data_IF_247400046796
#
_entry.id   IF_247400046796
#
_cell.length_a   1.000
_cell.length_b   1.000
_cell.length_c   1.000
_cell.angle_alpha   90.00
_cell.angle_beta   90.00
_cell.angle_gamma   90.00
#
_symmetry.space_group_name_H-M   'P 1'
#
loop_
_entity.id
_entity.type
_entity.pdbx_description
1 polymer ?
#
# COMPACT_ATOMS: atom_id res chain seq x y z
N UNK A 1 48.63 34.19 -51.95
CA UNK A 1 48.59 35.61 -51.03
C UNK A 1 48.81 34.23 -49.44
N UNK A 2 49.48 34.98 -48.81
CA UNK A 2 49.71 34.05 -47.59
C UNK A 2 49.26 34.32 -46.11
N UNK A 3 49.09 33.84 -45.85
CA UNK A 3 48.27 33.60 -44.54
C UNK A 3 49.19 34.21 -43.71
N UNK A 4 49.09 35.33 -42.74
CA UNK A 4 49.74 36.02 -42.39
C UNK A 4 49.78 35.41 -41.01
N UNK A 5 50.96 34.16 -40.08
CA UNK A 5 50.56 33.77 -39.12
C UNK A 5 50.81 34.64 -37.75
N UNK A 6 49.51 34.68 -36.99
CA UNK A 6 50.13 35.74 -35.92
C UNK A 6 50.42 34.90 -34.61
N UNK A 7 51.31 35.72 -34.33
CA UNK A 7 51.88 34.82 -32.83
C UNK A 7 51.19 34.70 -31.64
N UNK A 8 51.11 33.17 -31.46
CA UNK A 8 50.34 33.01 -29.82
C UNK A 8 50.62 33.90 -28.76
N UNK A 9 49.62 34.56 -28.64
CA UNK A 9 49.73 35.66 -27.36
C UNK A 9 48.93 35.22 -26.08
N UNK A 10 49.53 34.55 -25.16
CA UNK A 10 49.20 33.86 -23.60
C UNK A 10 48.42 34.93 -23.30
N UNK A 11 48.40 36.39 -23.39
CA UNK A 11 47.44 37.53 -23.04
C UNK A 11 46.71 37.87 -23.13
N UNK A 12 45.99 37.43 -24.61
CA UNK A 12 44.95 37.60 -25.44
C UNK A 12 43.75 36.55 -24.92
N UNK A 13 43.06 37.05 -23.54
CA UNK A 13 42.29 36.66 -23.10
C UNK A 13 40.88 37.15 -24.07
N UNK A 14 40.26 35.56 -24.83
CA UNK A 14 39.23 35.87 -25.33
C UNK A 14 37.88 36.49 -24.25
N UNK A 15 37.06 37.58 -24.75
CA UNK A 15 36.02 37.68 -23.70
C UNK A 15 35.30 36.39 -23.49
N UNK A 16 35.23 36.05 -22.14
CA UNK A 16 34.61 35.03 -21.72
C UNK A 16 33.49 35.35 -21.76
N UNK A 17 32.96 34.38 -22.78
CA UNK A 17 31.56 34.00 -23.16
C UNK A 17 31.10 34.23 -21.72
N UNK A 18 29.67 34.63 -21.18
CA UNK A 18 29.19 34.38 -19.83
C UNK A 18 28.26 33.09 -19.98
N UNK A 19 27.99 32.46 -18.75
CA UNK A 19 27.31 31.24 -18.32
C UNK A 19 26.40 31.05 -19.77
N UNK A 20 27.12 30.20 -20.95
CA UNK A 20 26.08 29.93 -21.83
C UNK A 20 24.87 29.29 -21.34
N UNK A 21 23.42 29.48 -21.53
CA UNK A 21 22.21 29.61 -21.27
C UNK A 21 22.10 27.79 -21.77
N UNK A 22 22.47 26.63 -21.05
CA UNK A 22 22.06 25.54 -21.88
C UNK A 22 20.44 25.60 -22.24
N UNK A 23 20.33 26.15 -23.15
CA UNK A 23 18.76 25.70 -23.39
C UNK A 23 18.04 24.13 -24.19
N UNK A 24 18.05 23.47 -23.27
CA UNK A 24 17.34 22.45 -23.51
C UNK A 24 16.27 22.25 -25.15
N UNK A 25 16.53 22.15 -26.20
CA UNK A 25 15.70 21.93 -26.75
C UNK A 25 14.37 21.22 -26.76
N UNK A 26 13.42 21.78 -26.67
CA UNK A 26 12.24 21.02 -26.95
C UNK A 26 11.88 20.37 -27.38
N UNK A 27 11.43 18.96 -27.71
CA UNK A 27 11.41 17.96 -28.89
C UNK A 27 10.51 18.36 -29.39
N UNK A 28 10.14 18.06 -30.97
CA UNK A 28 9.61 18.65 -31.77
C UNK A 28 8.06 17.68 -31.30
N UNK A 29 7.11 18.63 -31.87
CA UNK A 29 5.93 18.08 -31.53
C UNK A 29 5.60 16.56 -32.18
N UNK A 30 6.21 15.83 -33.09
CA UNK A 30 6.30 14.67 -33.83
C UNK A 30 6.88 13.76 -32.86
N UNK A 31 7.77 13.91 -32.02
CA UNK A 31 8.41 13.01 -30.94
C UNK A 31 6.76 12.83 -29.97
N UNK A 32 6.56 13.63 -29.60
CA UNK A 32 5.22 13.77 -28.65
C UNK A 32 3.98 13.03 -29.11
N UNK A 33 3.70 13.02 -30.74
CA UNK A 33 3.02 12.61 -31.09
C UNK A 33 3.32 10.67 -31.42
N UNK A 34 4.11 10.52 -31.40
CA UNK A 34 5.25 8.98 -31.84
C UNK A 34 5.16 8.60 -30.50
N UNK A 35 5.36 9.27 -28.97
CA UNK A 35 5.38 8.95 -27.82
C UNK A 35 3.47 8.28 -27.64
N UNK A 36 2.99 9.32 -28.15
CA UNK A 36 1.59 8.92 -27.73
C UNK A 36 1.13 7.79 -28.56
N UNK A 37 1.43 7.11 -29.57
CA UNK A 37 1.05 6.27 -30.06
C UNK A 37 1.82 5.20 -30.29
N UNK A 38 2.71 5.35 -29.75
CA UNK A 38 3.74 3.93 -29.26
C UNK A 38 3.30 3.33 -27.56
N UNK A 39 3.08 4.93 -26.51
CA UNK A 39 1.54 4.68 -25.56
C UNK A 39 0.94 3.54 -25.77
N UNK A 40 -0.25 4.29 -26.68
CA UNK A 40 -1.39 3.77 -27.15
C UNK A 40 -1.00 2.14 -27.66
N UNK A 41 0.09 1.85 -28.32
CA UNK A 41 0.20 0.60 -29.17
C UNK A 41 0.67 -0.32 -27.68
N UNK A 42 1.12 -0.14 -26.94
CA UNK A 42 1.75 -0.95 -25.05
C UNK A 42 0.52 -0.84 -24.56
N UNK A 43 -0.66 0.77 -24.18
CA UNK A 43 -1.72 -0.20 -24.09
C UNK A 43 -2.88 -1.17 -24.68
N UNK A 44 -2.65 -1.06 -25.89
CA UNK A 44 -3.57 -1.96 -26.84
C UNK A 44 -3.04 -3.64 -26.35
N UNK A 45 -1.68 -3.69 -26.82
CA UNK A 45 -0.99 -4.57 -26.56
C UNK A 45 -1.54 -5.42 -25.02
N UNK A 46 -1.02 -4.54 -24.06
CA UNK A 46 -1.51 -4.99 -22.57
C UNK A 46 -3.08 -5.65 -22.61
N UNK A 47 -3.91 -4.51 -23.05
CA UNK A 47 -5.51 -5.24 -22.46
C UNK A 47 -5.89 -5.62 -23.32
N UNK A 48 -5.52 -6.25 -24.90
CA UNK A 48 -5.41 -7.16 -25.76
C UNK A 48 -6.22 -8.44 -25.48
N UNK A 49 -4.99 -8.96 -24.84
CA UNK A 49 -5.17 -10.16 -23.92
C UNK A 49 -6.28 -10.67 -22.90
N UNK A 50 -6.81 -9.58 -21.94
CA UNK A 50 -7.38 -10.06 -20.89
C UNK A 50 -8.57 -9.86 -21.47
N UNK A 51 -8.72 -8.69 -22.54
CA UNK A 51 -9.94 -8.58 -23.35
C UNK A 51 -10.72 -9.83 -24.19
N UNK A 52 -9.97 -10.22 -24.76
CA UNK A 52 -10.08 -11.39 -25.57
C UNK A 52 -10.37 -12.29 -24.65
N UNK A 53 -9.47 -12.81 -23.31
CA UNK A 53 -10.16 -13.89 -22.88
C UNK A 53 -11.61 -13.57 -22.05
N UNK A 54 -11.58 -12.84 -21.66
CA UNK A 54 -12.94 -12.12 -21.21
C UNK A 54 -14.16 -12.91 -21.92
N UNK A 55 -13.78 -12.32 -22.95
CA UNK A 55 -14.69 -12.26 -24.37
C UNK A 55 -15.10 -13.94 -24.59
N UNK A 56 -13.87 -14.51 -24.68
CA UNK A 56 -14.11 -16.02 -25.30
C UNK A 56 -14.23 -16.88 -23.81
N UNK A 57 -14.28 -16.92 -22.39
CA UNK A 57 -14.67 -17.04 -21.71
C UNK A 57 -16.17 -16.76 -21.47
N UNK A 58 -16.79 -15.98 -21.40
CA UNK A 58 -17.85 -15.55 -21.22
C UNK A 58 -18.79 -16.22 -22.89
N UNK A 59 -18.25 -16.34 -23.77
CA UNK A 59 -19.07 -16.77 -24.98
C UNK A 59 -19.46 -18.62 -24.28
N UNK A 60 -17.72 -18.70 -23.94
CA UNK A 60 -17.35 -20.39 -23.83
C UNK A 60 -18.41 -20.88 -22.82
N UNK A 61 -19.20 -19.64 -21.40
CA UNK A 61 -19.85 -19.95 -20.09
C UNK A 61 -21.24 -20.00 -20.59
N UNK A 62 -21.63 -18.90 -21.73
CA UNK A 62 -23.00 -19.21 -22.48
C UNK A 62 -23.40 -20.13 -23.17
N UNK A 63 -22.37 -20.94 -23.88
CA UNK A 63 -22.53 -21.80 -24.85
C UNK A 63 -23.26 -23.17 -23.54
N UNK A 64 -22.38 -23.31 -22.54
CA UNK A 64 -22.73 -24.48 -21.56
C UNK A 64 -24.20 -23.88 -20.65
N UNK A 65 -24.81 -22.82 -20.51
CA UNK A 65 -25.83 -22.02 -19.60
C UNK A 65 -25.45 -21.84 -18.66
N UNK A 66 -24.26 -21.71 -18.30
CA UNK A 66 -23.64 -21.00 -17.08
C UNK A 66 -23.01 -19.64 -16.94
N UNK A 67 -23.56 -19.25 -17.54
CA UNK A 67 -23.02 -17.86 -18.32
C UNK A 67 -23.15 -16.53 -16.69
N UNK A 68 -24.28 -16.87 -15.71
CA UNK A 68 -24.02 -16.51 -14.71
C UNK A 68 -23.36 -16.85 -13.63
N UNK A 69 -22.58 -17.83 -13.55
CA UNK A 69 -21.52 -18.23 -12.72
C UNK A 69 -20.28 -17.28 -13.09
N UNK A 70 -20.30 -17.03 -14.66
CA UNK A 70 -18.98 -16.13 -14.81
C UNK A 70 -18.86 -14.74 -14.65
N UNK A 71 -20.11 -14.27 -14.67
CA UNK A 71 -20.28 -12.81 -14.73
C UNK A 71 -20.55 -12.35 -13.12
N UNK A 72 -20.76 -13.64 -11.81
CA UNK A 72 -20.82 -13.58 -10.67
C UNK A 72 -19.16 -13.33 -10.37
N UNK A 73 -18.38 -14.43 -10.67
CA UNK A 73 -17.20 -14.78 -10.70
C UNK A 73 -16.21 -12.88 -11.08
N UNK A 74 -16.82 -12.95 -12.07
CA UNK A 74 -16.01 -11.51 -12.51
C UNK A 74 -16.39 -10.46 -11.71
N UNK A 75 -17.52 -10.01 -11.47
CA UNK A 75 -18.01 -9.19 -10.78
C UNK A 75 -17.30 -8.83 -9.54
N UNK A 76 -17.58 -10.03 -8.41
CA UNK A 76 -16.57 -10.13 -6.98
C UNK A 76 -15.08 -10.11 -7.47
N UNK A 77 -14.58 -10.40 -8.54
CA UNK A 77 -13.04 -10.07 -8.50
C UNK A 77 -13.16 -8.50 -9.02
N UNK A 78 -13.78 -8.04 -9.81
CA UNK A 78 -13.52 -6.28 -9.99
C UNK A 78 -13.83 -5.90 -8.53
N UNK A 79 -15.08 -5.94 -7.89
CA UNK A 79 -15.08 -5.26 -6.94
C UNK A 79 -14.85 -5.45 -5.48
N UNK A 80 -13.66 -6.54 -5.71
CA UNK A 80 -13.19 -6.51 -4.46
C UNK A 80 -11.20 -5.69 -5.06
N UNK A 81 -11.08 -5.79 -6.21
CA UNK A 81 -10.00 -4.99 -6.79
C UNK A 81 -10.00 -3.21 -6.50
N UNK A 82 -11.69 -2.71 -6.91
CA UNK A 82 -12.38 -1.34 -7.17
C UNK A 82 -12.54 -0.77 -5.93
N UNK A 83 -12.84 -1.99 -4.62
CA UNK A 83 -13.38 -1.83 -3.26
C UNK A 83 -12.04 -1.50 -2.61
N UNK A 84 -11.11 -2.91 -2.65
CA UNK A 84 -9.87 -2.43 -1.56
C UNK A 84 -9.22 -0.83 -2.52
N UNK A 85 -9.04 -0.61 -3.49
CA UNK A 85 -8.46 0.50 -3.59
C UNK A 85 -8.90 1.94 -3.68
N UNK A 86 -10.08 1.65 -3.81
CA UNK A 86 -10.63 2.97 -2.99
C UNK A 86 -10.38 3.35 -1.64
N UNK A 87 -10.75 2.31 -1.24
CA UNK A 87 -10.76 2.16 0.10
C UNK A 87 -9.51 2.63 0.67
N UNK A 88 -8.09 1.86 0.20
CA UNK A 88 -6.14 1.98 -0.05
C UNK A 88 -6.32 3.54 -0.36
N UNK A 89 -6.80 3.90 -1.32
CA UNK A 89 -6.57 5.30 -1.97
C UNK A 89 -6.98 6.81 -1.04
N UNK A 90 -8.75 6.06 -0.55
CA UNK A 90 -9.13 6.82 0.37
C UNK A 90 -8.27 7.42 1.62
N UNK A 91 -8.13 6.31 2.22
CA UNK A 91 -7.02 6.05 3.44
C UNK A 91 -5.48 6.49 3.42
N UNK A 92 -4.70 6.56 2.60
CA UNK A 92 -3.51 7.35 2.25
C UNK A 92 -3.68 8.53 1.62
N UNK A 93 -4.36 8.86 0.92
CA UNK A 93 -4.62 10.41 0.40
C UNK A 93 -5.19 11.30 1.56
N UNK A 94 -5.95 10.51 2.50
CA UNK A 94 -6.58 11.01 3.38
C UNK A 94 -4.90 11.93 4.75
N UNK A 95 -4.45 10.66 5.01
CA UNK A 95 -2.98 10.42 5.34
C UNK A 95 -2.27 11.26 4.83
N UNK A 96 -1.73 11.37 3.73
CA UNK A 96 -1.11 12.53 2.57
C UNK A 96 -1.41 14.05 2.87
N UNK A 97 -3.16 14.25 2.74
CA UNK A 97 -3.20 15.31 2.94
C UNK A 97 -3.15 15.73 4.67
N UNK A 98 -3.72 15.37 5.65
CA UNK A 98 -3.30 15.63 6.77
C UNK A 98 -1.80 16.03 6.91
N UNK A 99 -0.83 14.84 6.68
CA UNK A 99 0.71 15.48 6.72
C UNK A 99 1.08 16.45 6.23
N UNK A 100 0.84 16.70 4.67
CA UNK A 100 1.09 17.87 4.20
C UNK A 100 0.43 19.64 4.64
N UNK A 101 -0.62 19.34 5.41
CA UNK A 101 -1.10 20.09 6.31
C UNK A 101 -0.50 20.46 7.51
N UNK A 102 -0.45 19.48 8.42
CA UNK A 102 0.99 19.18 9.56
C UNK A 102 2.08 20.23 9.08
N UNK A 103 2.97 19.61 7.91
CA UNK A 103 4.17 20.60 8.00
C UNK A 103 3.66 22.02 7.24
N UNK A 104 3.06 21.99 6.77
CA UNK A 104 2.83 24.12 5.99
C UNK A 104 2.70 24.85 7.33
N UNK A 105 2.54 24.24 8.64
CA UNK A 105 2.77 25.28 9.83
C UNK A 105 1.57 25.88 9.96
N UNK A 106 1.14 26.75 11.05
CA UNK A 106 -0.12 27.93 11.36
C UNK A 106 0.19 29.14 10.83
N UNK A 107 1.86 29.65 10.54
CA UNK A 107 2.96 30.25 10.58
C UNK A 107 2.75 31.15 8.49
N UNK A 108 2.30 30.17 8.12
CA UNK A 108 2.43 30.15 6.71
C UNK A 108 0.36 30.63 6.26
N UNK A 109 -0.29 30.29 7.48
CA UNK A 109 -1.81 30.46 7.03
C UNK A 109 -1.93 31.61 7.81
N UNK A 110 -0.91 32.41 8.94
CA UNK A 110 -1.11 33.56 9.51
C UNK A 110 -1.39 34.74 8.16
N UNK A 111 0.02 34.31 7.71
CA UNK A 111 0.11 35.64 6.36
C UNK A 111 -0.76 34.98 4.82
N UNK A 112 -1.64 34.80 5.02
CA UNK A 112 -2.69 34.97 4.18
C UNK A 112 -2.35 33.45 2.67
N UNK A 113 -1.30 32.90 2.83
CA UNK A 113 -0.42 32.38 1.75
C UNK A 113 -1.17 30.87 1.68
N UNK A 114 -2.41 31.08 0.93
CA UNK A 114 -3.35 29.90 0.99
C UNK A 114 -2.44 29.09 -0.38
N UNK A 115 -1.17 28.65 -0.28
CA UNK A 115 -1.04 27.75 -1.57
C UNK A 115 -1.99 26.50 -1.35
N UNK A 116 -2.09 26.10 -2.23
CA UNK A 116 -2.91 24.67 -2.31
C UNK A 116 -1.38 24.01 -2.38
N UNK A 117 -2.09 23.23 -0.86
CA UNK A 117 -0.97 22.22 -0.46
C UNK A 117 -0.78 20.91 -1.36
N UNK A 118 -1.94 20.48 -1.77
CA UNK A 118 -2.29 19.75 -2.80
C UNK A 118 -2.00 19.64 -4.17
N UNK A 119 -1.80 20.71 -4.80
CA UNK A 119 -1.48 21.23 -5.77
C UNK A 119 -0.22 21.52 -6.34
N UNK A 120 0.68 21.63 -4.92
CA UNK A 120 2.19 21.42 -4.98
C UNK A 120 2.84 20.46 -5.73
N UNK A 121 3.96 20.20 -6.13
CA UNK A 121 4.56 19.58 -7.09
C UNK A 121 5.09 18.62 -6.13
N UNK A 122 5.04 18.48 -4.50
CA UNK A 122 5.69 17.51 -3.81
C UNK A 122 3.91 16.76 -3.14
N UNK A 123 3.20 17.70 -3.41
CA UNK A 123 2.15 17.51 -3.10
C UNK A 123 1.26 16.04 -4.07
N UNK A 124 1.57 16.42 -5.53
CA UNK A 124 0.82 15.91 -6.79
C UNK A 124 1.94 14.52 -6.35
N UNK A 125 3.05 14.47 -6.32
CA UNK A 125 3.89 13.37 -6.25
C UNK A 125 3.88 12.66 -4.79
N UNK A 126 3.33 12.93 -3.60
CA UNK A 126 2.84 12.31 -2.73
C UNK A 126 1.63 11.53 -2.68
N UNK A 127 -0.06 12.36 -3.47
CA UNK A 127 -0.84 11.99 -4.37
C UNK A 127 -0.80 10.61 -4.77
N UNK A 128 0.05 10.93 -6.02
CA UNK A 128 0.85 9.70 -7.03
C UNK A 128 1.32 8.67 -6.21
N UNK A 129 2.14 8.44 -5.45
CA UNK A 129 2.70 7.90 -4.38
C UNK A 129 1.44 7.10 -4.03
N UNK A 130 0.71 7.59 -3.15
CA UNK A 130 -0.59 6.85 -2.32
C UNK A 130 -1.45 6.79 -3.49
N UNK A 131 -1.71 6.81 -4.81
CA UNK A 131 -2.21 5.88 -5.69
C UNK A 131 -1.66 4.79 -6.10
N UNK A 132 0.02 4.97 -6.46
CA UNK A 132 0.59 4.10 -6.64
C UNK A 132 0.37 2.82 -5.81
N UNK A 133 0.60 2.99 -4.60
CA UNK A 133 0.44 2.15 -3.48
C UNK A 133 -0.50 1.33 -3.21
N UNK A 134 -1.93 2.43 -3.07
CA UNK A 134 -2.84 2.16 -3.52
C UNK A 134 -3.46 0.74 -4.62
N UNK A 135 -2.84 0.92 -5.72
CA UNK A 135 -3.02 0.02 -7.10
C UNK A 135 -2.05 -0.67 -6.74
N UNK A 136 -1.11 -1.06 -6.17
CA UNK A 136 0.08 -2.29 -5.99
C UNK A 136 -0.66 -3.09 -5.12
N UNK A 137 -1.26 -2.35 -3.87
CA UNK A 137 -1.87 -3.43 -2.62
C UNK A 137 -3.28 -4.04 -3.37
N UNK A 138 -3.89 -3.49 -4.12
CA UNK A 138 -5.07 -4.02 -4.81
C UNK A 138 -4.71 -4.58 -5.94
N UNK A 139 -3.48 -4.69 -6.39
CA UNK A 139 -3.59 -5.18 -7.52
C UNK A 139 -3.70 -7.40 -7.88
N UNK A 140 -3.82 -7.60 -6.69
CA UNK A 140 -4.53 -8.94 -6.09
C UNK A 140 -5.39 -9.51 -5.50
N UNK A 141 -6.56 -7.94 -5.54
CA UNK A 141 -7.26 -8.40 -4.29
C UNK A 141 -8.43 -9.06 -4.92
N UNK A 142 -8.67 -8.94 -6.38
CA UNK A 142 -9.29 -9.74 -7.36
C UNK A 142 -9.08 -11.78 -6.99
N UNK A 143 -7.88 -11.91 -6.90
CA UNK A 143 -7.93 -13.34 -6.61
C UNK A 143 -8.41 -14.03 -5.09
N UNK A 144 -8.62 -13.38 -4.74
CA UNK A 144 -9.92 -13.97 -3.49
C UNK A 144 -11.33 -13.94 -3.29
N UNK A 145 -11.78 -13.63 -5.06
CA UNK A 145 -13.00 -13.73 -4.97
C UNK A 145 -13.99 -15.01 -4.56
N UNK A 146 -13.73 -15.89 -4.72
CA UNK A 146 -13.64 -17.66 -3.87
C UNK A 146 -13.62 -17.33 -2.14
N UNK A 147 -12.59 -16.82 -1.68
CA UNK A 147 -12.46 -16.73 -0.14
C UNK A 147 -13.72 -16.10 0.13
N UNK A 148 -14.19 -14.51 -0.37
CA UNK A 148 -14.87 -13.90 -0.56
C UNK A 148 -16.51 -14.76 -0.70
N UNK A 149 -16.31 -15.42 -1.85
CA UNK A 149 -17.85 -15.78 -1.94
C UNK A 149 -18.44 -17.15 -1.24
N UNK A 150 -16.97 -17.46 -0.57
CA UNK A 150 -16.98 -18.58 0.51
C UNK A 150 -17.76 -17.94 2.14
N UNK A 151 -17.27 -16.89 2.21
CA UNK A 151 -17.04 -16.70 3.55
C UNK A 151 -19.00 -15.65 3.20
N UNK A 152 -19.43 -15.24 2.55
CA UNK A 152 -20.64 -14.73 1.90
C UNK A 152 -21.95 -15.90 2.55
N UNK A 153 -21.20 -16.99 1.52
CA UNK A 153 -22.60 -18.28 1.89
C UNK A 153 -21.97 -19.45 2.71
N UNK A 154 -21.38 -18.73 3.66
CA UNK A 154 -20.73 -19.47 4.60
C UNK A 154 -21.95 -20.53 5.73
N UNK A 155 -22.06 -22.00 5.51
CA UNK A 155 -23.03 -22.76 6.12
C UNK A 155 -22.68 -23.42 7.50
N UNK A 156 -23.33 -23.25 8.57
CA UNK A 156 -22.63 -24.36 9.53
C UNK A 156 -22.76 -25.64 8.92
N UNK A 157 -21.56 -26.59 9.39
CA UNK A 157 -21.07 -27.78 8.89
C UNK A 157 -21.56 -28.84 10.12
N UNK A 158 -21.98 -28.22 11.32
CA UNK A 158 -22.57 -28.99 13.15
C UNK A 158 -21.68 -29.74 13.45
N UNK A 159 -20.25 -29.70 12.76
CA UNK A 159 -18.96 -30.27 13.62
C UNK A 159 -18.46 -29.05 14.12
N UNK A 160 -18.26 -29.01 15.50
CA UNK A 160 -17.46 -28.29 16.47
C UNK A 160 -16.13 -28.53 16.49
N UNK A 161 -14.85 -28.19 16.59
CA UNK A 161 -13.94 -28.25 16.96
C UNK A 161 -13.33 -28.09 18.27
N UNK A 162 -13.09 -29.47 19.07
CA UNK A 162 -12.71 -29.71 20.15
C UNK A 162 -12.16 -28.72 21.23
N UNK A 163 -11.12 -28.30 20.58
CA UNK A 163 -9.79 -26.96 21.31
C UNK A 163 -10.45 -25.60 21.49
N UNK A 164 -10.99 -24.95 20.21
CA UNK A 164 -11.10 -23.42 19.97
C UNK A 164 -12.76 -23.46 19.86
N UNK A 165 -13.29 -24.52 19.84
CA UNK A 165 -14.91 -24.24 19.84
C UNK A 165 -15.64 -23.93 18.85
N UNK A 166 -15.17 -23.19 17.42
CA UNK A 166 -15.52 -23.35 16.43
C UNK A 166 -15.99 -24.56 15.49
N UNK A 167 -16.88 -24.19 14.71
CA UNK A 167 -17.61 -24.88 13.28
C UNK A 167 -16.52 -25.06 12.53
N UNK A 168 -16.29 -26.76 11.81
CA UNK A 168 -15.37 -26.51 10.70
C UNK A 168 -15.37 -25.49 9.77
N UNK A 169 -16.62 -25.23 9.50
CA UNK A 169 -17.25 -23.87 8.19
C UNK A 169 -16.32 -22.65 8.46
N UNK A 170 -16.31 -22.41 9.82
CA UNK A 170 -15.14 -21.08 10.33
C UNK A 170 -13.63 -21.31 9.68
N UNK A 171 -13.34 -22.54 9.73
CA UNK A 171 -12.15 -22.44 8.96
C UNK A 171 -11.79 -22.55 7.70
N UNK A 172 -12.81 -23.70 7.07
CA UNK A 172 -12.84 -23.76 4.96
C UNK A 172 -13.36 -22.12 4.77
N UNK A 173 -14.50 -21.96 4.93
CA UNK A 173 -15.47 -21.21 4.25
C UNK A 173 -14.92 -19.47 5.00
N UNK A 174 -14.35 -18.88 6.07
CA UNK A 174 -14.61 -17.87 6.78
C UNK A 174 -12.88 -17.17 6.62
N UNK A 175 -12.24 -18.09 7.25
CA UNK A 175 -11.18 -18.42 7.92
C UNK A 175 -10.17 -17.74 6.89
N UNK A 176 -9.86 -17.88 5.61
CA UNK A 176 -9.14 -17.73 4.14
C UNK A 176 -9.20 -16.15 3.66
N UNK A 177 -10.96 -15.62 3.84
CA UNK A 177 -11.00 -14.51 3.61
C UNK A 177 -10.65 -13.45 4.90
N UNK A 178 -10.78 -14.03 6.10
CA UNK A 178 -10.39 -12.95 7.23
C UNK A 178 -8.99 -12.77 6.80
N UNK A 179 -7.94 -13.71 6.82
CA UNK A 179 -6.20 -13.60 6.63
C UNK A 179 -6.65 -12.86 5.48
N UNK A 180 -6.95 -12.95 3.97
CA UNK A 180 -6.75 -12.24 3.14
C UNK A 180 -7.35 -10.64 3.77
N UNK A 181 -7.90 -10.48 4.27
CA UNK A 181 -8.49 -8.89 4.75
C UNK A 181 -7.75 -8.40 5.45
N UNK A 182 -7.21 -9.22 6.66
CA UNK A 182 -5.88 -8.62 7.72
C UNK A 182 -5.07 -8.79 7.10
N UNK A 183 -4.13 -9.31 6.42
CA UNK A 183 -3.27 -9.46 5.73
C UNK A 183 -2.99 -8.67 4.76
N UNK A 184 -4.17 -7.61 3.95
CA UNK A 184 -4.34 -6.58 3.38
C UNK A 184 -4.31 -5.39 3.63
N UNK A 185 -4.98 -5.47 4.86
CA UNK A 185 -5.08 -4.44 6.32
C UNK A 185 -3.54 -3.80 6.39
N UNK A 186 -2.66 -4.89 6.84
CA UNK A 186 -1.15 -5.18 7.86
C UNK A 186 -0.87 -4.31 6.22
N UNK A 187 -0.57 -5.06 5.49
CA UNK A 187 0.05 -4.10 4.19
C UNK A 187 -0.25 -2.82 3.92
N UNK A 188 -1.57 -2.10 4.18
CA UNK A 188 -2.10 -0.95 3.85
C UNK A 188 -1.79 0.04 4.97
N UNK A 189 -1.80 -0.75 6.12
CA UNK A 189 -1.32 0.77 7.36
C UNK A 189 0.36 0.57 7.77
N UNK A 190 0.91 -0.46 7.48
CA UNK A 190 2.45 -0.54 7.33
C UNK A 190 2.84 0.58 6.18
N UNK A 191 2.51 0.11 4.52
CA UNK A 191 3.00 1.07 3.76
C UNK A 191 2.70 2.64 3.68
N UNK A 192 1.13 2.84 4.88
CA UNK A 192 0.60 4.01 4.84
C UNK A 192 1.38 4.69 6.09
N UNK A 193 2.34 3.77 7.04
CA UNK A 193 3.13 4.61 7.92
C UNK A 193 4.73 4.80 7.06
N UNK A 194 4.85 3.92 6.28
CA UNK A 194 6.79 4.32 6.02
C UNK A 194 6.07 5.60 4.80
N UNK A 195 4.85 5.52 4.27
CA UNK A 195 4.87 6.83 3.43
C UNK A 195 5.00 8.23 4.15
N UNK A 196 3.66 8.14 5.11
CA UNK A 196 3.57 9.06 6.11
C UNK A 196 4.99 9.54 6.88
N UNK A 197 5.85 8.72 7.65
CA UNK A 197 6.85 9.29 7.54
C UNK A 197 8.42 9.22 6.77
N UNK A 198 8.24 8.98 5.39
CA UNK A 198 8.72 9.83 4.39
C UNK A 198 8.87 11.27 4.22
N UNK A 199 7.52 11.21 4.31
CA UNK A 199 7.07 12.21 4.07
C UNK A 199 7.11 13.35 5.38
N UNK A 200 7.53 13.57 6.53
CA UNK A 200 7.52 14.35 7.59
C UNK A 200 9.17 14.28 7.40
N UNK A 201 9.82 13.13 7.09
CA UNK A 201 11.36 13.26 6.92
C UNK A 201 11.85 14.18 5.60
N UNK A 202 11.31 13.90 4.56
CA UNK A 202 11.37 14.67 3.45
C UNK A 202 12.01 15.98 3.23
N UNK A 203 12.94 16.68 3.43
CA UNK A 203 13.28 18.28 2.93
C UNK A 203 13.41 18.88 1.69
N UNK A 204 13.36 17.69 0.60
CA UNK A 204 13.54 17.97 -0.23
C UNK A 204 15.04 17.67 -0.84
N UNK A 205 16.05 17.78 -0.32
CA UNK A 205 17.01 17.09 -0.80
C UNK A 205 18.20 16.37 0.42
N UNK A 206 17.10 16.09 1.08
CA UNK A 206 17.71 15.69 2.21
C UNK A 206 16.49 14.51 3.21
N UNK A 207 16.57 13.54 4.00
CA UNK A 207 15.78 13.06 4.55
C UNK A 207 16.32 13.53 6.72
N UNK A 208 15.67 14.09 7.56
CA UNK A 208 15.81 14.43 8.28
C UNK A 208 15.09 13.80 9.19
N UNK A 209 15.10 12.73 10.11
CA UNK A 209 14.05 12.04 11.69
C UNK A 209 13.81 13.04 12.61
N UNK A 210 13.98 14.10 12.18
CA UNK A 210 13.46 15.15 13.37
C UNK A 210 12.07 15.08 13.16
N UNK A 211 11.26 14.94 13.77
CA UNK A 211 9.32 15.14 13.69
C UNK A 211 9.72 15.81 15.07
N UNK A 212 8.03 17.23 13.94
CA UNK A 212 7.27 17.97 14.92
C UNK A 212 6.58 17.13 15.90
N UNK A 213 5.94 17.69 17.50
CA UNK A 213 4.84 16.77 18.35
C UNK A 213 3.79 16.70 17.57
N UNK A 214 3.02 17.26 16.13
CA UNK A 214 2.17 16.96 15.47
C UNK A 214 2.71 15.62 14.09
N UNK A 215 3.45 15.81 14.32
CA UNK A 215 3.98 14.37 12.96
C UNK A 215 4.30 13.07 13.90
N UNK A 216 4.57 13.43 15.32
CA UNK A 216 5.17 12.19 15.82
C UNK A 216 3.61 11.44 16.25
N UNK A 217 2.58 12.86 16.97
CA UNK A 217 0.93 12.02 17.14
C UNK A 217 0.52 11.43 15.83
N UNK A 218 0.69 12.04 14.78
CA UNK A 218 -0.13 11.21 13.36
C UNK A 218 0.82 10.19 13.21
N UNK A 219 2.36 9.54 13.01
CA UNK A 219 2.92 8.63 12.71
C UNK A 219 2.49 7.29 14.40
N UNK A 220 2.26 8.09 15.12
CA UNK A 220 1.95 6.95 15.94
C UNK A 220 0.28 6.40 15.85
N UNK A 221 -0.59 7.52 15.25
CA UNK A 221 -1.74 7.16 14.96
C UNK A 221 -2.04 6.07 13.81
N UNK A 222 -0.84 5.96 12.59
CA UNK A 222 -0.75 5.27 11.70
C UNK A 222 -0.16 3.98 12.46
N UNK A 223 1.01 4.33 13.23
CA UNK A 223 1.18 2.67 13.89
C UNK A 223 0.49 2.22 15.03
N UNK A 224 -0.28 2.82 15.34
CA UNK A 224 -1.67 2.08 16.35
C UNK A 224 -2.50 1.21 14.85
N UNK A 225 -2.87 2.10 13.89
CA UNK A 225 -3.26 0.65 13.07
C UNK A 225 -3.01 -0.37 12.53
N UNK A 226 -1.31 0.01 12.39
CA UNK A 226 -0.56 -1.05 12.07
C UNK A 226 -0.68 -2.65 13.21
N UNK A 227 -0.25 -1.93 14.69
CA UNK A 227 -0.20 -2.78 15.28
C UNK A 227 -1.36 -3.70 15.65
N UNK A 228 -3.01 -2.69 15.27
CA UNK A 228 -3.81 -3.53 15.42
C UNK A 228 -4.37 -4.33 14.51
N UNK A 229 -3.68 -4.01 13.34
CA UNK A 229 -3.47 -5.65 11.96
C UNK A 229 -2.79 -5.93 12.74
N UNK A 230 -2.11 -6.22 13.11
CA UNK A 230 -0.70 -7.48 13.48
C UNK A 230 -1.64 -7.91 14.39
N UNK A 231 -1.83 -7.39 15.26
CA UNK A 231 -2.69 -8.13 16.95
C UNK A 231 -3.48 -9.20 16.24
N UNK A 232 -4.72 -8.44 15.22
CA UNK A 232 -5.44 -9.15 14.18
C UNK A 232 -4.99 -10.43 13.83
N UNK A 233 -3.68 -10.24 12.93
CA UNK A 233 -3.55 -11.04 12.17
C UNK A 233 -2.76 -12.08 13.07
N UNK A 234 -2.19 -12.14 14.43
CA UNK A 234 -1.79 -13.02 15.25
C UNK A 234 -2.73 -13.56 16.21
N UNK A 235 -3.74 -13.40 16.18
CA UNK A 235 -5.32 -13.79 16.68
C UNK A 235 -6.04 -15.08 15.78
N UNK A 236 -5.81 -14.45 14.49
CA UNK A 236 -6.14 -15.52 13.76
C UNK A 236 -5.47 -16.71 13.32
N UNK A 237 -3.82 -16.10 13.63
CA UNK A 237 -2.78 -17.32 13.61
C UNK A 237 -3.02 -18.67 14.18
N UNK A 238 -4.25 -18.23 15.74
CA UNK A 238 -4.33 -19.31 16.35
C UNK A 238 -5.18 -20.43 15.93
N UNK A 239 -6.07 -20.09 15.08
CA UNK A 239 -6.79 -20.96 14.13
C UNK A 239 -6.02 -21.66 13.19
N UNK A 240 -5.24 -21.14 12.52
CA UNK A 240 -4.19 -21.77 11.43
C UNK A 240 -3.35 -23.05 12.26
N UNK A 241 -3.20 -23.22 13.45
CA UNK A 241 -3.18 -24.78 14.50
C UNK A 241 -3.49 -25.82 13.75
N UNK A 242 -4.81 -25.70 13.83
CA UNK A 242 -6.11 -26.39 13.31
C UNK A 242 -5.85 -27.10 12.35
N UNK A 243 -6.02 -26.11 11.08
CA UNK A 243 -5.59 -26.63 9.52
C UNK A 243 -4.55 -26.91 9.33
N UNK A 244 -3.18 -26.70 9.95
CA UNK A 244 -1.79 -26.64 9.24
C UNK A 244 -1.27 -28.07 9.32
N UNK A 245 -0.73 -28.79 8.04
CA UNK A 245 -0.10 -30.05 7.81
C UNK A 245 1.07 -29.90 8.66
N UNK A 246 1.47 -29.19 9.49
CA UNK A 246 2.78 -28.81 10.14
C UNK A 246 3.32 -30.35 10.54
N UNK A 247 3.17 -31.62 10.86
CA UNK A 247 3.85 -32.54 11.22
C UNK A 247 3.54 -33.56 10.43
N UNK A 248 4.75 -33.84 10.46
CA UNK A 248 5.02 -35.36 9.11
C UNK A 248 4.28 -36.46 10.01
N UNK A 249 3.72 -37.04 10.78
CA UNK A 249 2.61 -37.74 11.43
C UNK A 249 1.82 -37.82 12.10
N UNK A 250 1.01 -36.77 11.79
CA UNK A 250 -0.38 -36.57 12.62
C UNK A 250 -1.13 -35.38 12.02
N UNK A 251 -2.67 -35.77 11.38
CA UNK A 251 -3.52 -34.64 10.60
C UNK A 251 -4.27 -34.00 11.86
N UNK A 252 -4.11 -32.59 12.20
CA UNK A 252 -4.79 -31.71 12.93
C UNK A 252 -3.78 -31.07 13.84
N UNK A 253 -4.06 -30.56 14.88
CA UNK A 253 -3.45 -29.49 15.78
C UNK A 253 -2.73 -30.84 17.06
N UNK A 254 -1.21 -30.75 17.43
CA UNK A 254 -0.71 -32.23 17.75
C UNK A 254 -0.43 -31.21 19.28
N UNK A 255 -0.05 -31.88 20.34
CA UNK A 255 -0.19 -31.90 21.56
C UNK A 255 0.71 -30.68 21.59
N UNK A 256 1.73 -30.32 21.11
CA UNK A 256 2.78 -28.99 20.97
C UNK A 256 2.16 -27.66 20.54
N UNK A 257 1.26 -28.09 19.78
CA UNK A 257 0.68 -26.96 19.10
C UNK A 257 -0.18 -26.34 20.11
N UNK A 258 -1.03 -27.37 21.05
CA UNK A 258 -2.43 -27.00 21.75
C UNK A 258 -1.22 -26.54 23.16
N UNK A 259 -0.53 -27.22 23.41
CA UNK A 259 -0.32 -26.18 25.01
C UNK A 259 0.79 -26.10 24.71
N UNK A 260 1.76 -25.04 23.73
CA UNK A 260 2.58 -24.47 23.97
C UNK A 260 2.53 -23.29 23.10
N UNK A 261 2.31 -23.83 21.46
CA UNK A 261 2.28 -22.92 20.59
C UNK A 261 0.55 -22.10 20.49
N UNK A 262 -0.48 -22.33 20.72
CA UNK A 262 -1.16 -21.61 21.15
C UNK A 262 -1.73 -20.61 22.26
N UNK A 263 -0.92 -21.09 23.09
CA UNK A 263 -0.83 -19.91 24.08
C UNK A 263 0.64 -18.91 24.14
N UNK A 264 1.05 -18.78 23.12
CA UNK A 264 1.80 -18.05 22.76
C UNK A 264 1.42 -17.20 21.85
N UNK A 265 1.01 -17.89 20.99
CA UNK A 265 0.54 -16.93 19.77
C UNK A 265 -0.97 -15.15 20.49
N UNK A 266 -1.82 -16.16 21.29
CA UNK A 266 -2.93 -15.90 22.40
C UNK A 266 -1.79 -14.42 22.77
N UNK A 267 -1.29 -14.62 23.66
CA UNK A 267 0.35 -13.72 24.20
C UNK A 267 0.70 -12.50 23.36
N UNK A 268 0.97 -13.37 22.43
CA UNK A 268 1.64 -12.59 21.15
C UNK A 268 0.42 -10.97 20.77
N UNK A 269 -0.89 -12.15 20.31
CA UNK A 269 -1.87 -10.87 19.66
C UNK A 269 -2.47 -10.09 21.08
N UNK A 270 -2.10 -10.46 22.37
CA UNK A 270 -2.70 -9.55 23.41
C UNK A 270 -1.40 -8.09 23.60
N UNK A 271 -0.37 -8.57 23.43
CA UNK A 271 0.73 -8.04 23.75
C UNK A 271 0.59 -6.93 22.50
N UNK A 272 0.30 -7.17 20.77
CA UNK A 272 0.16 -6.50 20.03
C UNK A 272 -1.27 -5.19 20.30
N UNK A 273 -2.03 -6.01 21.03
CA UNK A 273 -3.28 -4.98 21.59
C UNK A 273 -2.75 -3.99 22.57
N UNK A 274 -1.96 -4.42 23.57
CA UNK A 274 -1.63 -3.36 24.14
C UNK A 274 -0.68 -2.73 23.27
N UNK A 275 0.35 -2.64 22.30
CA UNK A 275 1.03 -2.17 21.89
C UNK A 275 0.55 -0.62 20.97
N UNK A 276 -0.50 -1.51 20.11
CA UNK A 276 -1.57 -0.49 19.44
C UNK A 276 -2.59 0.39 20.73
N UNK A 277 -2.30 -0.09 22.10
CA UNK A 277 -2.73 1.15 22.83
C UNK A 277 -2.16 2.23 23.48
N UNK A 278 -0.70 1.50 23.60
CA UNK A 278 0.55 2.20 24.14
C UNK A 278 0.72 3.25 23.09
N UNK A 279 0.29 3.11 21.64
CA UNK A 279 0.49 4.29 20.57
C UNK A 279 -0.25 4.96 20.20
N UNK A 280 -1.49 4.62 20.55
CA UNK A 280 -2.83 5.40 20.59
C UNK A 280 -2.20 6.60 22.20
N UNK A 281 -1.93 6.31 22.88
CA UNK A 281 -1.73 6.94 23.91
C UNK A 281 -0.74 7.85 23.98
N UNK A 282 0.85 7.50 22.90
CA UNK A 282 1.26 8.24 22.39
C UNK A 282 1.06 9.63 21.46
N UNK A 283 -0.49 9.26 20.97
CA UNK A 283 -0.80 10.55 20.08
C UNK A 283 -1.19 12.21 21.04
N UNK A 284 -1.17 11.71 22.12
CA UNK A 284 -1.38 12.73 23.76
C UNK A 284 -0.24 13.26 23.64
N UNK A 285 0.86 11.93 24.22
CA UNK A 285 2.30 12.44 24.93
C UNK A 285 3.17 12.87 23.79
N UNK A 286 2.86 12.25 22.65
CA UNK A 286 3.73 13.34 21.56
C UNK A 286 5.20 12.84 21.80
N UNK A 287 5.87 11.79 22.38
CA UNK A 287 7.26 11.59 22.55
C UNK A 287 7.54 10.47 21.45
N UNK A 288 8.99 10.66 21.27
CA UNK A 288 9.68 9.28 20.36
C UNK A 288 10.22 8.71 22.13
N UNK A 289 9.47 7.77 22.37
CA UNK A 289 9.86 6.86 23.74
C UNK A 289 10.58 5.69 23.02
N UNK A 290 12.02 6.77 22.34
CA UNK A 290 13.53 5.41 22.47
C UNK A 290 13.48 5.36 24.12
N UNK A 291 13.90 4.15 24.62
CA UNK A 291 14.61 3.79 25.14
C UNK A 291 16.37 4.26 24.82
N UNK A 292 16.53 5.17 24.76
CA UNK A 292 18.10 5.56 24.27
C UNK A 292 18.65 6.34 25.52
N UNK A 293 18.63 4.77 26.20
CA UNK A 293 19.29 4.89 27.41
C UNK A 293 20.62 5.48 27.39
N UNK A 294 21.13 6.01 28.60
CA UNK A 294 22.27 6.68 28.42
C UNK A 294 22.92 7.50 27.40
#
# INVERSE_FOLDING_TARGET
>A
MSRRYRPFDPFEREPFDGPREIRFPRPPRRVWLGGLLFLIAIVIFIFASPIVSVITELQWYDALGLKDVYTTRLFLQVALFVGSFAISFIYLAANVVLALRVRSGPGLRAVGIRRAIVRSAAGGLALSAAALVALILSGGAGTQWQALALFQHSSPTGMVDPVLGQDVSFYLLALPFLHSVVGWALGLTFMGALLITALYAWRGDSFVLNFSPLAIAHISASLAFFATAFAALLWLGRFDLLYSHNQLVVWGAAYSDVNARLPVLTFEAGAGVVTAGAMIANIWIRRLWLPVGA
#
